data_IF_400646714823
#
_entry.id   IF_400646714823
#
_cell.length_a   1.000
_cell.length_b   1.000
_cell.length_c   1.000
_cell.angle_alpha   90.00
_cell.angle_beta   90.00
_cell.angle_gamma   90.00
#
_symmetry.space_group_name_H-M   'P 1'
#
loop_
_entity.id
_entity.type
_entity.pdbx_description
1 polymer ?
#
# COMPACT_ATOMS: atom_id res chain seq x y z
N UNK A 1 -36.40 -58.63 22.77
CA UNK A 1 -36.83 -57.42 22.67
C UNK A 1 -35.22 -56.41 22.42
N UNK A 2 -34.68 -55.91 21.58
CA UNK A 2 -33.75 -55.27 21.86
C UNK A 2 -33.90 -53.97 21.99
N UNK A 3 -33.51 -53.02 22.85
CA UNK A 3 -33.57 -51.53 22.67
C UNK A 3 -33.08 -50.94 21.69
N UNK A 4 -33.74 -49.97 20.66
CA UNK A 4 -33.08 -49.13 19.95
C UNK A 4 -31.89 -48.51 20.02
N UNK A 5 -30.70 -48.72 19.82
CA UNK A 5 -29.46 -47.86 20.14
C UNK A 5 -29.61 -46.21 20.00
N UNK A 6 -29.50 -45.24 20.38
CA UNK A 6 -29.63 -43.81 19.94
C UNK A 6 -28.51 -43.11 18.53
N UNK A 7 -29.21 -43.27 17.99
CA UNK A 7 -28.84 -42.01 16.76
C UNK A 7 -27.91 -41.00 17.30
N UNK A 8 -26.74 -40.66 17.51
CA UNK A 8 -25.86 -39.63 17.16
C UNK A 8 -26.27 -38.78 16.15
N UNK A 9 -27.17 -37.77 16.51
CA UNK A 9 -27.16 -36.57 15.51
C UNK A 9 -25.51 -36.39 14.99
N UNK A 10 -25.61 -36.14 13.58
CA UNK A 10 -24.07 -35.82 13.19
C UNK A 10 -23.83 -34.28 13.45
N UNK A 11 -22.85 -33.89 14.68
CA UNK A 11 -22.20 -32.59 15.33
C UNK A 11 -22.22 -31.57 13.75
N UNK A 12 -23.52 -30.92 13.71
CA UNK A 12 -23.33 -29.12 12.99
C UNK A 12 -22.03 -29.02 13.38
N UNK A 13 -21.48 -28.51 11.80
CA UNK A 13 -19.41 -28.33 11.24
C UNK A 13 -19.20 -26.98 12.06
N UNK A 14 -18.61 -27.04 12.94
CA UNK A 14 -18.30 -25.55 13.80
C UNK A 14 -17.95 -24.40 12.94
N UNK A 15 -18.41 -24.62 11.48
CA UNK A 15 -18.29 -23.38 10.42
C UNK A 15 -19.32 -23.13 10.09
N UNK A 16 -20.48 -23.68 10.18
CA UNK A 16 -21.81 -23.47 10.19
C UNK A 16 -22.25 -22.14 10.96
N UNK A 17 -21.66 -22.89 12.58
CA UNK A 17 -21.98 -21.97 13.48
C UNK A 17 -21.37 -20.61 13.68
N UNK A 18 -20.11 -20.50 13.33
CA UNK A 18 -19.46 -19.02 13.35
C UNK A 18 -19.70 -17.78 12.61
N UNK A 19 -19.96 -18.50 10.89
CA UNK A 19 -20.66 -17.84 9.93
C UNK A 19 -22.51 -17.07 10.37
N UNK A 20 -23.16 -18.16 10.50
CA UNK A 20 -24.73 -18.16 11.18
C UNK A 20 -24.41 -16.97 12.44
N UNK A 21 -23.53 -17.05 13.45
CA UNK A 21 -23.11 -15.84 14.63
C UNK A 21 -22.66 -14.56 14.20
N UNK A 22 -21.98 -14.56 13.06
CA UNK A 22 -21.17 -13.31 12.39
C UNK A 22 -22.50 -12.38 11.40
N UNK A 23 -23.21 -13.63 11.10
CA UNK A 23 -24.53 -12.43 10.43
C UNK A 23 -25.74 -11.97 11.02
N UNK A 24 -25.72 -12.37 12.49
CA UNK A 24 -26.84 -12.31 13.57
C UNK A 24 -25.85 -11.25 14.33
N UNK A 25 -24.41 -11.10 14.29
CA UNK A 25 -24.00 -9.78 14.94
C UNK A 25 -23.45 -8.71 14.90
N UNK A 26 -22.99 -9.00 13.38
CA UNK A 26 -22.28 -7.78 12.85
C UNK A 26 -23.03 -7.21 11.39
N UNK A 27 -22.96 -5.51 11.57
CA UNK A 27 -24.00 -5.20 10.45
C UNK A 27 -23.52 -5.87 9.16
N UNK A 28 -24.79 -5.16 8.30
CA UNK A 28 -24.75 -6.06 7.08
C UNK A 28 -23.00 -6.15 6.17
N UNK A 29 -22.51 -4.52 6.14
CA UNK A 29 -21.44 -4.53 5.12
C UNK A 29 -20.31 -5.09 5.75
N UNK A 30 -19.88 -5.25 7.44
CA UNK A 30 -19.46 -6.06 8.10
C UNK A 30 -19.02 -7.41 7.67
N UNK A 31 -19.92 -7.70 7.60
CA UNK A 31 -20.65 -9.29 7.73
C UNK A 31 -20.47 -10.32 6.42
N UNK A 32 -20.52 -9.39 5.32
CA UNK A 32 -19.89 -8.74 3.84
C UNK A 32 -18.25 -8.86 3.57
N UNK A 33 -17.60 -8.10 3.93
CA UNK A 33 -15.94 -7.56 4.59
C UNK A 33 -15.52 -9.07 5.20
N UNK A 34 -16.40 -9.31 6.79
CA UNK A 34 -16.03 -10.42 6.44
C UNK A 34 -15.46 -11.48 6.32
N UNK A 35 -16.41 -12.02 5.35
CA UNK A 35 -16.78 -13.28 4.56
C UNK A 35 -15.99 -13.65 3.72
N UNK A 36 -15.75 -12.06 2.75
CA UNK A 36 -14.96 -12.01 1.79
C UNK A 36 -13.54 -11.96 2.34
N UNK A 37 -12.63 -11.47 3.37
CA UNK A 37 -11.76 -11.57 3.91
C UNK A 37 -10.93 -12.75 4.24
N UNK A 38 -12.24 -13.04 5.01
CA UNK A 38 -12.29 -15.02 5.86
C UNK A 38 -12.09 -16.15 4.81
N UNK A 39 -12.25 -15.75 3.47
CA UNK A 39 -12.57 -16.73 2.51
C UNK A 39 -10.85 -16.60 1.75
N UNK A 40 -10.32 -15.11 1.45
CA UNK A 40 -9.29 -14.76 0.57
C UNK A 40 -8.49 -15.12 1.28
N UNK A 41 -7.88 -15.17 3.09
CA UNK A 41 -7.12 -15.45 3.93
C UNK A 41 -6.90 -16.61 3.54
N UNK A 42 -7.63 -17.32 4.17
CA UNK A 42 -7.57 -19.19 3.96
C UNK A 42 -7.70 -19.79 2.88
N UNK A 43 -7.65 -18.84 1.53
CA UNK A 43 -7.62 -19.53 -0.03
C UNK A 43 -6.00 -19.31 -0.14
N UNK A 44 -5.41 -18.27 0.41
CA UNK A 44 -4.21 -17.70 0.14
C UNK A 44 -3.31 -17.78 1.24
N UNK A 45 -3.20 -18.17 2.48
CA UNK A 45 -2.55 -18.42 3.31
C UNK A 45 -1.80 -17.10 4.15
N UNK A 46 -2.94 -16.23 3.92
CA UNK A 46 -2.97 -14.60 4.23
C UNK A 46 -3.93 -15.16 5.92
N UNK A 47 -3.68 -16.47 6.45
CA UNK A 47 -4.45 -16.06 7.41
C UNK A 47 -3.31 -16.25 8.98
N UNK A 48 -1.98 -16.37 8.61
CA UNK A 48 -0.80 -16.17 9.35
C UNK A 48 -1.02 -15.08 10.41
N UNK A 49 -1.81 -13.63 10.06
CA UNK A 49 -1.91 -12.83 10.79
C UNK A 49 -3.05 -12.05 10.92
N UNK A 50 -3.67 -11.42 11.70
CA UNK A 50 -5.01 -10.79 11.99
C UNK A 50 -4.97 -9.63 10.98
N UNK A 51 -6.44 -9.93 9.89
CA UNK A 51 -6.86 -8.37 9.82
C UNK A 51 -8.03 -7.50 10.29
N UNK A 52 -7.48 -6.19 10.05
CA UNK A 52 -8.41 -5.42 10.26
C UNK A 52 -9.09 -4.18 9.18
N UNK A 53 -10.66 -4.20 9.03
CA UNK A 53 -10.89 -3.58 8.74
C UNK A 53 -11.83 -1.95 9.28
N UNK A 54 -11.79 -1.65 8.47
CA UNK A 54 -12.66 -0.09 9.01
C UNK A 54 -13.21 -0.05 7.92
N UNK A 55 -14.84 1.10 7.93
CA UNK A 55 -15.42 1.14 7.47
C UNK A 55 -15.45 2.78 7.60
N UNK A 56 -15.45 3.45 6.91
CA UNK A 56 -15.59 4.94 6.54
C UNK A 56 -16.24 5.58 6.20
N UNK A 57 -17.14 6.70 6.69
CA UNK A 57 -18.35 6.79 6.01
C UNK A 57 -18.11 8.05 5.10
N UNK A 58 -17.98 7.77 4.12
CA UNK A 58 -17.36 8.59 2.71
C UNK A 58 -18.09 8.43 1.50
N UNK A 59 -18.48 9.01 0.80
CA UNK A 59 -19.29 8.80 -0.15
C UNK A 59 -18.53 8.20 -1.65
N UNK A 60 -16.79 8.68 -1.31
CA UNK A 60 -15.88 8.22 -2.65
C UNK A 60 -16.05 6.80 -2.66
N UNK A 61 -15.59 6.80 -3.80
CA UNK A 61 -15.23 4.84 -4.54
C UNK A 61 -13.80 5.07 -4.36
N UNK A 62 -13.78 4.60 -3.32
CA UNK A 62 -12.04 4.31 -2.33
C UNK A 62 -11.90 3.47 -1.43
N UNK A 63 -10.74 2.57 -1.36
CA UNK A 63 -10.47 1.81 -0.05
C UNK A 63 -8.80 2.19 -0.48
N UNK A 64 -8.39 1.68 0.52
CA UNK A 64 -6.65 1.86 0.62
C UNK A 64 -6.53 0.91 2.10
N UNK A 65 -4.88 0.63 1.69
CA UNK A 65 -4.39 -0.40 2.73
C UNK A 65 -3.40 0.30 3.34
N UNK A 66 -3.10 -0.15 5.11
CA UNK A 66 -2.44 0.44 5.78
C UNK A 66 -0.80 -0.19 6.28
N UNK A 67 -0.01 -0.08 6.69
CA UNK A 67 1.30 -0.85 7.25
C UNK A 67 1.46 -1.88 7.86
N UNK A 68 -0.06 -2.12 8.73
CA UNK A 68 -0.40 -3.19 9.67
C UNK A 68 -1.59 -3.95 9.48
N UNK A 69 -1.93 -4.49 8.33
CA UNK A 69 -2.66 -4.89 8.11
C UNK A 69 -4.52 -4.92 8.30
N UNK A 70 -4.27 -3.64 8.05
CA UNK A 70 -5.45 -2.91 8.30
C UNK A 70 -5.94 -2.41 6.87
N UNK A 71 -7.58 -2.51 6.16
CA UNK A 71 -8.06 -2.26 4.98
C UNK A 71 -9.09 -1.42 5.10
N UNK A 72 -9.33 -0.05 4.89
CA UNK A 72 -10.17 0.76 4.94
C UNK A 72 -10.96 0.78 3.54
N UNK A 73 -12.02 0.86 3.74
CA UNK A 73 -13.31 0.39 2.85
C UNK A 73 -14.08 1.94 2.88
N UNK A 74 -14.32 2.79 1.81
CA UNK A 74 -15.55 4.00 1.91
C UNK A 74 -16.84 3.30 1.93
N UNK A 75 -17.77 4.09 2.73
CA UNK A 75 -19.45 3.87 1.89
C UNK A 75 -19.99 3.82 0.27
N UNK A 76 -18.97 4.81 -0.52
CA UNK A 76 -19.44 5.09 -1.52
C UNK A 76 -19.07 3.80 -2.33
N UNK A 77 -18.11 2.88 -1.87
CA UNK A 77 -17.25 2.01 -2.87
C UNK A 77 -18.20 0.65 -2.88
N UNK A 78 -19.08 0.62 -1.11
CA UNK A 78 -19.69 -0.51 -0.58
C UNK A 78 -21.09 -0.66 -1.66
N UNK A 79 -21.36 0.95 -1.36
CA UNK A 79 -22.39 1.23 -2.45
C UNK A 79 -22.69 1.20 -3.61
N UNK A 80 -21.78 0.89 -4.80
CA UNK A 80 -21.00 1.14 -5.79
C UNK A 80 -21.19 -0.15 -6.50
N UNK A 81 -20.66 -1.08 -5.32
CA UNK A 81 -20.39 -2.27 -5.25
C UNK A 81 -21.52 -3.48 -4.73
N UNK A 82 -22.73 -2.68 -4.91
CA UNK A 82 -23.52 -3.18 -4.12
C UNK A 82 -24.60 -4.50 -4.44
N UNK A 83 -24.50 -5.80 -3.55
CA UNK A 83 -24.57 -6.90 -4.62
C UNK A 83 -23.87 -8.05 -4.97
N UNK A 84 -22.74 -7.18 -5.30
CA UNK A 84 -21.69 -7.95 -6.05
C UNK A 84 -20.33 -8.20 -5.49
N UNK A 85 -20.58 -9.39 -4.08
CA UNK A 85 -18.99 -9.76 -3.85
C UNK A 85 -18.50 -10.13 -4.50
N UNK A 86 -18.24 -10.51 -5.60
CA UNK A 86 -16.80 -10.81 -6.23
C UNK A 86 -16.28 -10.23 -6.68
N UNK A 87 -16.95 -8.60 -6.90
CA UNK A 87 -16.16 -7.09 -7.46
C UNK A 87 -15.80 -6.50 -5.94
N UNK A 88 -16.24 -6.96 -4.51
CA UNK A 88 -15.69 -6.36 -3.52
C UNK A 88 -14.53 -7.30 -2.98
N UNK A 89 -15.28 -8.75 -3.76
CA UNK A 89 -13.73 -9.56 -3.11
C UNK A 89 -12.94 -9.24 -3.94
N UNK A 90 -12.54 -8.34 -5.06
CA UNK A 90 -11.72 -8.04 -5.90
C UNK A 90 -10.71 -6.77 -5.45
N UNK A 91 -11.56 -5.89 -4.72
CA UNK A 91 -10.98 -4.95 -4.17
C UNK A 91 -10.34 -4.77 -2.93
N UNK A 92 -10.80 -6.31 -2.07
CA UNK A 92 -10.68 -6.48 -0.84
C UNK A 92 -9.32 -7.35 -0.91
N UNK A 93 -8.94 -8.09 -1.66
CA UNK A 93 -8.03 -8.92 -2.03
C UNK A 93 -6.49 -8.12 -2.53
N UNK A 94 -7.21 -6.87 -3.48
CA UNK A 94 -6.02 -6.04 -4.05
C UNK A 94 -4.94 -5.10 -2.79
N UNK A 95 -6.32 -4.97 -2.00
CA UNK A 95 -5.69 -3.96 -0.81
C UNK A 95 -4.60 -5.20 0.02
N UNK A 96 -5.48 -6.13 -0.04
CA UNK A 96 -4.48 -7.94 0.98
C UNK A 96 -3.12 -7.63 0.25
N UNK A 97 -3.23 -7.24 -1.60
CA UNK A 97 -2.08 -7.71 -2.23
C UNK A 97 -0.78 -6.46 -1.61
N UNK A 98 -1.15 -5.13 -1.46
CA UNK A 98 -0.38 -4.38 -1.04
C UNK A 98 0.54 -4.97 0.31
N UNK A 99 -0.59 -5.12 1.00
CA UNK A 99 0.12 -5.73 2.29
C UNK A 99 1.27 -7.19 2.37
N UNK A 100 0.97 -7.69 1.68
CA UNK A 100 1.41 -8.98 1.34
C UNK A 100 2.95 -8.60 0.66
N UNK A 101 2.84 -7.71 -0.36
CA UNK A 101 4.02 -7.44 -1.29
C UNK A 101 5.17 -6.51 -0.76
N UNK A 102 3.84 -5.50 0.48
CA UNK A 102 5.19 -4.22 1.46
C UNK A 102 5.18 -3.37 0.26
N UNK A 103 3.96 -2.99 -0.55
CA UNK A 103 4.15 -1.83 -0.85
C UNK A 103 3.79 -0.33 -0.23
N UNK A 104 5.29 -0.26 0.35
CA UNK A 104 4.75 0.95 1.31
C UNK A 104 4.79 2.50 0.48
N UNK A 105 3.75 3.19 0.67
CA UNK A 105 4.07 4.50 -0.14
C UNK A 105 4.62 5.30 0.69
N UNK A 106 5.83 6.14 -0.11
CA UNK A 106 6.39 7.16 0.56
C UNK A 106 5.71 8.33 1.07
N UNK A 107 5.83 8.23 2.51
CA UNK A 107 4.80 9.28 3.10
C UNK A 107 5.29 10.05 2.85
N UNK A 108 4.65 11.63 3.04
CA UNK A 108 4.86 13.34 3.01
C UNK A 108 6.10 13.31 3.70
N UNK A 109 6.63 12.43 4.98
CA UNK A 109 8.06 12.90 5.65
C UNK A 109 9.02 12.32 4.61
N UNK A 110 8.99 11.43 4.25
CA UNK A 110 10.09 10.41 3.84
C UNK A 110 10.16 11.17 2.60
N UNK A 111 9.05 11.87 1.94
CA UNK A 111 9.31 12.62 0.34
C UNK A 111 9.95 13.85 0.58
N UNK A 112 9.94 14.74 2.06
CA UNK A 112 10.14 16.06 2.75
C UNK A 112 11.91 15.43 2.53
N UNK A 113 12.14 15.03 3.52
CA UNK A 113 13.65 14.04 3.58
C UNK A 113 14.31 13.82 2.40
N UNK A 114 13.72 13.37 1.30
CA UNK A 114 14.53 13.20 0.09
C UNK A 114 14.81 14.35 -0.95
N UNK A 115 13.41 14.82 -0.53
CA UNK A 115 13.54 16.63 -1.00
C UNK A 115 14.88 17.14 -0.52
N UNK A 116 15.15 17.36 1.12
CA UNK A 116 16.02 18.13 1.71
C UNK A 116 17.49 17.66 1.23
N UNK A 117 17.35 16.34 0.90
CA UNK A 117 18.79 15.15 0.73
C UNK A 117 19.36 15.95 -0.61
N UNK A 118 18.64 16.02 -1.27
CA UNK A 118 18.31 16.77 -2.93
C UNK A 118 19.14 18.08 -3.02
N UNK A 119 18.49 19.06 -1.86
CA UNK A 119 18.67 20.33 -1.91
C UNK A 119 19.91 20.61 -1.31
N UNK A 120 20.42 19.74 -0.81
CA UNK A 120 21.95 19.80 0.16
C UNK A 120 22.84 19.47 -0.90
N UNK A 121 22.43 18.17 -1.39
CA UNK A 121 23.77 17.59 -2.92
C UNK A 121 23.62 18.91 -3.67
N UNK A 122 22.53 19.31 -4.09
CA UNK A 122 22.90 20.30 -5.14
C UNK A 122 23.33 21.68 -5.00
N UNK A 123 23.60 22.19 -3.83
CA UNK A 123 24.37 23.37 -3.23
C UNK A 123 25.66 22.67 -2.58
N UNK A 124 26.25 21.86 -2.35
CA UNK A 124 27.27 20.85 -2.09
C UNK A 124 28.19 21.09 -3.23
N UNK A 125 27.28 20.42 -4.76
CA UNK A 125 27.82 20.19 -5.74
C UNK A 125 28.67 21.53 -6.50
N UNK A 126 27.22 22.53 -6.36
CA UNK A 126 27.34 23.97 -7.01
C UNK A 126 28.60 24.56 -6.45
N UNK A 127 28.47 24.56 -5.02
CA UNK A 127 29.48 25.64 -4.44
C UNK A 127 31.02 24.50 -3.99
N UNK A 128 30.96 23.11 -4.39
CA UNK A 128 32.42 21.99 -4.33
C UNK A 128 33.17 22.90 -6.18
N UNK A 129 32.27 22.84 -7.03
CA UNK A 129 32.93 23.46 -8.22
C UNK A 129 33.32 24.55 -8.57
N UNK A 130 32.26 25.45 -7.39
CA UNK A 130 33.61 27.14 -8.03
C UNK A 130 34.32 27.28 -6.14
N UNK A 131 34.77 26.27 -5.87
CA UNK A 131 35.91 26.11 -4.91
C UNK A 131 37.14 25.66 -5.50
N UNK A 132 36.46 24.47 -6.40
CA UNK A 132 37.59 23.77 -7.86
C UNK A 132 38.41 25.13 -8.55
N UNK A 133 37.08 25.71 -9.19
CA UNK A 133 37.83 26.68 -10.28
C UNK A 133 38.00 27.93 -9.42
N UNK A 134 38.01 28.32 -8.50
CA UNK A 134 38.92 29.25 -7.63
C UNK A 134 40.10 28.97 -7.39
N UNK A 135 40.28 27.75 -7.10
CA UNK A 135 41.60 27.12 -6.41
C UNK A 135 42.77 26.93 -7.78
N UNK A 136 42.33 26.70 -8.95
CA UNK A 136 43.13 26.91 -10.30
C UNK A 136 42.72 28.41 -10.65
N UNK A 137 42.07 29.14 -10.51
CA UNK A 137 42.55 30.73 -11.33
C UNK A 137 43.37 31.13 -10.22
N UNK A 138 43.35 30.96 -8.63
CA UNK A 138 44.30 31.22 -7.73
C UNK A 138 45.55 30.68 -8.03
N UNK A 139 46.04 29.25 -8.63
CA UNK A 139 46.98 28.58 -8.66
C UNK A 139 47.89 29.08 -10.09
N UNK A 140 47.01 30.17 -11.10
CA UNK A 140 47.42 30.31 -12.01
C UNK A 140 48.33 32.11 -11.86
N UNK A 141 47.75 32.26 -10.71
CA UNK A 141 47.89 34.29 -10.55
C UNK A 141 49.33 34.04 -9.05
N UNK A 142 49.31 33.42 -8.66
CA UNK A 142 50.52 33.41 -7.60
C UNK A 142 51.17 32.41 -7.44
N UNK A 143 52.50 32.57 -8.06
CA UNK A 143 53.83 32.56 -7.97
C UNK A 143 54.46 33.45 -7.20
N UNK A 144 54.04 32.48 -5.95
CA UNK A 144 54.53 33.29 -4.62
C UNK A 144 53.91 34.15 -3.68
N UNK A 145 53.04 33.07 -2.93
CA UNK A 145 53.03 34.27 -1.65
C UNK A 145 51.83 33.06 -0.60
N UNK A 146 52.53 32.14 -0.03
CA UNK A 146 51.70 31.41 1.63
C UNK A 146 51.24 31.86 2.26
N UNK A 147 49.86 32.19 2.07
CA UNK A 147 49.18 32.80 3.78
C UNK A 147 48.55 31.54 4.40
N UNK A 148 48.99 30.99 5.06
CA UNK A 148 48.21 29.49 5.71
C UNK A 148 47.06 30.40 6.79
N UNK A 149 45.67 30.50 6.56
CA UNK A 149 44.96 30.55 7.77
C UNK A 149 43.81 29.39 7.87
N UNK A 150 43.49 28.99 9.04
CA UNK A 150 42.80 28.54 9.56
C UNK A 150 41.51 28.83 9.12
N UNK A 151 40.26 27.68 9.29
CA UNK A 151 39.32 28.33 8.69
C UNK A 151 38.34 27.48 9.60
N UNK A 152 38.12 27.86 10.78
CA UNK A 152 36.67 27.57 11.44
C UNK A 152 35.94 29.13 11.47
N UNK A 153 34.47 28.65 10.69
CA UNK A 153 33.69 30.02 10.71
C UNK A 153 32.04 29.60 9.72
N UNK A 154 31.32 29.61 10.11
CA UNK A 154 30.32 29.52 9.60
C UNK A 154 29.57 29.98 8.24
N UNK A 155 29.08 29.46 7.38
CA UNK A 155 28.90 29.47 6.08
C UNK A 155 28.74 31.06 5.30
N UNK A 156 28.04 31.61 6.33
CA UNK A 156 27.66 33.07 6.76
C UNK A 156 28.66 34.22 6.32
N UNK A 157 30.27 33.98 6.71
CA UNK A 157 31.22 34.89 6.93
C UNK A 157 31.99 34.79 5.39
N UNK A 158 31.71 33.67 4.39
CA UNK A 158 32.37 33.69 3.29
C UNK A 158 32.00 33.99 2.48
N UNK A 159 31.42 35.06 2.02
CA UNK A 159 30.00 35.66 1.56
C UNK A 159 30.15 37.36 1.17
N UNK A 160 31.16 37.83 2.21
CA UNK A 160 31.09 38.70 2.43
C UNK A 160 32.73 40.00 1.77
N UNK A 161 33.51 38.85 1.25
CA UNK A 161 35.15 39.59 1.11
C UNK A 161 35.10 39.83 0.22
N UNK A 162 34.62 39.37 -1.07
CA UNK A 162 35.12 39.36 -2.19
C UNK A 162 33.87 40.30 -3.16
N UNK A 163 33.39 41.45 -3.09
CA UNK A 163 32.42 42.17 -3.45
C UNK A 163 32.99 43.22 -4.21
N UNK A 164 33.22 42.64 -5.86
CA UNK A 164 33.41 43.49 -6.75
C UNK A 164 32.19 42.95 -7.11
N UNK A 165 31.09 43.81 -8.28
CA UNK A 165 30.36 43.87 -9.31
C UNK A 165 30.07 42.26 -9.85
N UNK A 166 31.05 41.83 -9.76
CA UNK A 166 31.64 40.21 -10.60
C UNK A 166 31.24 39.09 -9.79
N UNK A 167 31.05 39.50 -8.32
CA UNK A 167 31.03 38.44 -7.38
C UNK A 167 29.12 38.23 -7.37
N UNK A 168 28.60 39.39 -7.43
CA UNK A 168 27.37 39.22 -7.14
C UNK A 168 26.07 38.55 -8.13
N UNK A 169 26.99 38.95 -9.30
CA UNK A 169 26.54 38.15 -11.15
C UNK A 169 27.11 36.40 -11.02
N UNK A 170 27.90 36.20 -10.13
CA UNK A 170 28.10 34.86 -10.06
C UNK A 170 27.48 34.31 -8.96
N UNK A 171 27.32 34.85 -8.26
CA UNK A 171 26.47 34.55 -6.87
C UNK A 171 24.46 33.79 -7.29
N UNK A 172 24.41 35.05 -7.79
CA UNK A 172 22.85 34.98 -9.41
C UNK A 172 22.61 33.62 -9.80
N UNK A 173 23.99 33.82 -10.34
CA UNK A 173 24.43 32.32 -11.59
C UNK A 173 24.36 31.06 -10.69
N UNK A 174 25.39 31.50 -9.54
CA UNK A 174 25.16 29.72 -9.23
C UNK A 174 23.66 29.61 -8.34
N UNK A 175 23.09 30.59 -7.78
CA UNK A 175 21.81 30.15 -7.14
C UNK A 175 20.92 29.71 -7.89
N UNK A 176 20.80 30.49 -9.64
CA UNK A 176 19.76 30.05 -10.22
C UNK A 176 20.22 28.53 -11.34
N UNK A 177 21.77 27.75 -10.89
CA UNK A 177 21.94 26.78 -11.25
C UNK A 177 21.72 25.80 -10.40
N UNK A 178 22.03 25.97 -8.97
CA UNK A 178 21.14 25.46 -7.93
C UNK A 178 19.53 24.69 -8.10
N UNK A 179 19.05 26.04 -8.33
CA UNK A 179 17.77 25.92 -8.25
C UNK A 179 17.33 24.75 -9.81
N UNK A 180 18.19 25.05 -10.40
CA UNK A 180 17.38 24.23 -11.61
C UNK A 180 18.22 23.01 -11.93
N UNK A 181 18.90 22.81 -11.40
CA UNK A 181 19.75 21.14 -10.11
C UNK A 181 18.36 21.04 -9.54
N UNK A 182 18.08 21.44 -8.36
CA UNK A 182 16.96 21.10 -7.94
C UNK A 182 15.43 20.53 -8.57
N UNK A 183 15.32 21.83 -8.91
CA UNK A 183 14.07 21.41 -9.93
C UNK A 183 13.86 19.50 -10.86
N UNK A 184 15.21 20.16 -11.10
CA UNK A 184 15.07 18.83 -12.38
C UNK A 184 15.70 17.24 -11.08
N UNK A 185 16.08 17.76 -10.34
CA UNK A 185 16.05 16.28 -9.60
C UNK A 185 14.68 15.82 -8.89
N UNK A 186 14.11 17.24 -8.87
CA UNK A 186 12.70 16.84 -8.00
C UNK A 186 11.60 16.36 -8.76
N UNK A 187 11.98 16.35 -10.48
CA UNK A 187 11.12 16.40 -10.80
C UNK A 187 11.14 14.63 -11.57
N UNK A 188 12.71 13.91 -11.44
CA UNK A 188 13.24 13.17 -11.69
C UNK A 188 12.75 11.95 -10.68
N UNK A 189 12.56 12.85 -9.40
CA UNK A 189 12.19 11.93 -7.99
C UNK A 189 10.72 11.58 -7.91
N UNK A 190 9.97 12.37 -8.77
CA UNK A 190 8.27 12.62 -8.47
C UNK A 190 8.23 11.24 -9.59
N UNK A 191 8.61 11.56 -11.00
CA UNK A 191 8.58 10.30 -12.04
C UNK A 191 8.95 9.23 -11.67
N UNK A 192 10.28 9.06 -10.90
CA UNK A 192 10.07 7.50 -10.28
C UNK A 192 8.97 7.10 -8.95
N UNK A 193 8.98 8.30 -8.11
CA UNK A 193 7.94 7.75 -7.39
C UNK A 193 6.26 7.19 -8.15
N UNK A 194 6.20 7.94 -8.70
CA UNK A 194 4.94 8.13 -9.87
C UNK A 194 5.21 6.28 -10.57
N UNK A 195 6.10 5.87 -11.28
CA UNK A 195 6.60 4.59 -11.71
C UNK A 195 6.37 3.58 -11.03
N UNK A 196 7.08 3.98 -9.86
CA UNK A 196 7.14 2.75 -8.84
C UNK A 196 5.43 2.20 -7.78
N UNK A 197 4.87 3.50 -7.65
CA UNK A 197 3.66 3.38 -7.43
C UNK A 197 2.49 2.74 -8.72
N UNK A 198 2.59 3.20 -9.92
CA UNK A 198 2.42 2.00 -10.97
C UNK A 198 2.71 0.52 -11.17
N UNK A 199 3.83 0.41 -10.60
CA UNK A 199 4.19 -0.55 -10.43
C UNK A 199 3.56 -1.81 -9.38
N UNK A 200 3.59 -0.76 -8.33
CA UNK A 200 2.86 -1.56 -7.04
C UNK A 200 0.91 -1.95 -7.17
N UNK A 201 0.72 -0.88 -8.16
CA UNK A 201 -0.70 -1.13 -8.81
C UNK A 201 -0.88 -2.57 -9.50
N UNK A 202 0.20 -2.64 -10.48
CA UNK A 202 -0.16 -3.64 -11.13
C UNK A 202 0.14 -5.05 -10.43
N UNK A 203 1.30 -5.05 -9.54
CA UNK A 203 1.33 -6.30 -8.41
C UNK A 203 -0.38 -6.38 -7.52
N UNK A 204 -0.67 -5.27 -7.09
CA UNK A 204 -1.71 -5.71 -6.26
C UNK A 204 -3.06 -6.34 -7.13
N UNK A 205 -3.30 -5.76 -8.56
CA UNK A 205 -4.07 -6.61 -9.57
C UNK A 205 -3.58 -7.50 -9.38
N UNK A 206 -2.62 -8.18 -9.75
CA UNK A 206 -2.52 -9.44 -10.01
C UNK A 206 -2.77 -10.42 -8.80
N UNK A 207 -2.45 -9.80 -7.98
CA UNK A 207 -2.56 -10.59 -6.13
C UNK A 207 -4.33 -10.62 -5.80
N UNK A 208 -4.69 -9.65 -6.58
CA UNK A 208 -6.06 -9.20 -6.66
C UNK A 208 -7.64 -10.36 -6.98
N UNK A 209 -6.31 -10.31 -8.47
CA UNK A 209 -7.30 -11.25 -9.48
C UNK A 209 -6.98 -12.71 -9.23
N UNK A 210 -5.99 -12.71 -8.56
CA UNK A 210 -5.41 -14.98 -8.24
C UNK A 210 -6.39 -15.01 -6.80
N UNK A 211 -6.05 -14.04 -5.95
CA UNK A 211 -6.47 -14.18 -4.53
C UNK A 211 -8.14 -14.19 -4.67
N UNK A 212 -8.86 -13.29 -5.22
CA UNK A 212 -10.23 -13.43 -4.80
C UNK A 212 -10.90 -14.60 -6.07
N UNK A 213 -10.21 -15.32 -7.30
CA UNK A 213 -10.70 -16.05 -7.60
C UNK A 213 -9.99 -17.43 -6.81
N UNK A 214 -8.95 -17.52 -6.18
CA UNK A 214 -8.85 -18.63 -5.09
C UNK A 214 -9.72 -18.71 -4.37
N UNK A 215 -10.10 -17.86 -4.31
CA UNK A 215 -11.11 -17.77 -2.74
C UNK A 215 -12.64 -18.46 -3.48
N UNK A 216 -12.82 -18.65 -4.49
CA UNK A 216 -14.51 -18.73 -5.21
C UNK A 216 -14.74 -17.63 -5.96
N UNK A 217 -14.50 -16.54 -5.91
CA UNK A 217 -15.53 -14.89 -6.32
C UNK A 217 -15.00 -15.78 -8.35
N UNK A 218 -16.07 -15.21 -8.41
CA UNK A 218 -15.93 -14.78 -10.42
C UNK A 218 -14.88 -14.15 -10.98
N UNK A 219 -14.21 -14.57 -11.60
CA UNK A 219 -12.77 -13.96 -11.92
C UNK A 219 -13.25 -12.23 -12.77
N UNK A 220 -14.67 -12.17 -13.67
CA UNK A 220 -14.80 -10.92 -13.84
C UNK A 220 -15.58 -10.04 -12.83
N UNK A 221 -15.54 -9.91 -11.42
CA UNK A 221 -15.60 -9.37 -10.24
C UNK A 221 -14.33 -8.13 -10.69
N UNK A 222 -12.70 -8.46 -10.91
CA UNK A 222 -12.27 -7.60 -10.66
C UNK A 222 -12.36 -6.39 -12.03
N UNK A 223 -12.90 -7.40 -13.16
CA UNK A 223 -13.78 -6.23 -14.69
C UNK A 223 -14.30 -5.39 -13.83
N UNK A 224 -15.55 -5.70 -13.32
CA UNK A 224 -16.33 -4.56 -12.59
C UNK A 224 -16.31 -3.96 -11.67
N UNK A 225 -14.66 -4.15 -10.99
CA UNK A 225 -14.80 -2.77 -10.34
C UNK A 225 -13.96 -1.91 -11.55
N UNK A 226 -13.14 -2.26 -12.66
CA UNK A 226 -12.92 -1.47 -13.50
C UNK A 226 -13.82 -0.81 -14.11
N UNK A 227 -14.73 -1.29 -14.54
CA UNK A 227 -15.94 -0.33 -15.12
C UNK A 227 -16.61 0.32 -14.22
N UNK A 228 -17.00 0.35 -12.74
CA UNK A 228 -16.86 1.13 -11.75
C UNK A 228 -15.84 2.43 -11.65
N UNK A 229 -14.67 2.02 -11.47
CA UNK A 229 -13.22 3.47 -11.62
C UNK A 229 -13.68 3.64 -12.94
N UNK A 230 -13.82 3.56 -13.90
CA UNK A 230 -13.81 3.78 -15.19
C UNK A 230 -14.94 5.56 -15.71
N UNK A 231 -15.97 5.28 -13.96
CA UNK A 231 -16.83 6.43 -14.82
C UNK A 231 -16.05 7.28 -13.57
N UNK A 232 -14.75 7.24 -12.76
CA UNK A 232 -14.51 8.78 -12.13
C UNK A 232 -13.38 9.33 -13.22
N UNK A 233 -13.85 11.11 -13.01
CA UNK A 233 -13.36 11.37 -14.16
C UNK A 233 -11.58 11.59 -13.75
N UNK A 234 -10.78 11.40 -14.84
CA UNK A 234 -9.17 11.55 -15.10
C UNK A 234 -9.12 9.80 -14.94
N UNK A 235 -9.62 8.63 -14.41
CA UNK A 235 -9.53 7.53 -14.70
C UNK A 235 -8.59 6.89 -15.91
N UNK A 236 -8.76 7.82 -16.99
CA UNK A 236 -8.08 7.51 -18.44
C UNK A 236 -6.43 7.93 -18.60
N UNK A 237 -6.08 8.72 -17.23
CA UNK A 237 -4.80 8.86 -17.49
C UNK A 237 -4.09 8.12 -16.71
N UNK A 238 -3.02 7.97 -16.79
CA UNK A 238 -1.66 7.09 -15.92
C UNK A 238 -0.93 8.69 -14.78
N UNK A 239 -1.47 8.28 -13.90
CA UNK A 239 -0.99 9.33 -12.80
C UNK A 239 -0.31 8.34 -11.60
N UNK A 240 -0.46 8.39 -10.42
CA UNK A 240 0.10 7.77 -9.38
C UNK A 240 -0.84 6.00 -9.93
N UNK A 241 -1.75 6.01 -10.49
CA UNK A 241 -2.07 5.04 -10.71
C UNK A 241 -2.79 4.66 -12.06
N UNK A 242 -2.19 3.38 -12.93
CA UNK A 242 -1.71 2.79 -14.17
C UNK A 242 -3.55 3.35 -14.73
N UNK A 243 -3.75 4.04 -16.40
CA UNK A 243 -5.03 4.67 -16.48
C UNK A 243 -5.86 2.99 -16.53
N UNK A 244 -6.90 3.47 -15.96
CA UNK A 244 -7.76 2.23 -15.95
C UNK A 244 -8.26 1.05 -17.50
N UNK A 245 -8.49 1.51 -18.43
CA UNK A 245 -8.18 1.27 -19.71
C UNK A 245 -6.59 -0.07 -19.64
N UNK A 246 -5.10 0.51 -19.30
CA UNK A 246 -4.48 -0.53 -19.10
C UNK A 246 -4.51 -1.43 -18.68
N UNK A 247 -5.43 -0.82 -16.96
CA UNK A 247 -5.87 -2.51 -15.92
C UNK A 247 -6.46 -3.38 -16.31
N UNK A 248 -7.76 -3.07 -17.46
CA UNK A 248 -8.33 -4.04 -17.95
C UNK A 248 -7.74 -4.81 -18.63
N UNK A 249 -7.18 -4.48 -19.55
CA UNK A 249 -5.85 -5.03 -20.56
C UNK A 249 -5.03 -6.20 -19.61
N UNK A 250 -4.49 -5.69 -18.38
CA UNK A 250 -3.62 -6.92 -17.54
C UNK A 250 -4.65 -7.97 -17.47
N UNK A 251 -5.79 -7.13 -16.43
CA UNK A 251 -6.37 -8.25 -15.99
C UNK A 251 -7.30 -9.18 -16.87
N UNK A 252 -7.88 -8.50 -18.19
CA UNK A 252 -8.05 -9.70 -19.45
C UNK A 252 -6.57 -10.51 -19.53
N UNK A 253 -5.64 -10.11 -19.26
CA UNK A 253 -4.37 -11.19 -19.93
C UNK A 253 -4.14 -12.13 -18.24
N UNK A 254 -4.43 -11.99 -17.02
CA UNK A 254 -4.16 -12.55 -16.15
C UNK A 254 -4.71 -13.66 -16.62
N UNK A 255 -6.29 -13.56 -16.45
CA UNK A 255 -7.59 -14.06 -17.08
C UNK A 255 -7.16 -15.56 -17.42
N UNK A 256 -5.90 -15.16 -18.96
CA UNK A 256 -5.82 -16.20 -19.48
C UNK A 256 -4.28 -16.68 -19.05
N UNK A 257 -3.41 -16.15 -18.27
CA UNK A 257 -2.40 -16.60 -17.86
C UNK A 257 -2.65 -17.76 -16.57
N UNK A 258 -3.92 -17.15 -15.48
CA UNK A 258 -4.27 -18.03 -14.58
C UNK A 258 -5.50 -18.26 -14.76
N UNK A 259 -5.63 -19.41 -15.52
CA UNK A 259 -6.96 -20.41 -15.60
C UNK A 259 -7.89 -20.21 -14.46
N UNK A 260 -9.34 -19.50 -14.09
CA UNK A 260 -9.65 -19.78 -13.03
C UNK A 260 -10.19 -21.09 -12.45
N UNK A 261 -10.28 -21.87 -13.14
CA UNK A 261 -10.62 -23.78 -12.72
C UNK A 261 -9.96 -23.91 -12.20
N UNK A 262 -7.98 -24.01 -12.31
CA UNK A 262 -6.91 -24.18 -11.84
C UNK A 262 -6.89 -23.38 -10.17
N UNK A 263 -7.07 -22.03 -10.42
CA UNK A 263 -7.25 -21.20 -9.06
C UNK A 263 -8.15 -21.47 -7.77
N UNK A 264 -9.70 -21.86 -8.72
CA UNK A 264 -10.78 -22.15 -7.51
C UNK A 264 -10.11 -23.58 -6.70
N UNK A 265 -9.66 -24.70 -7.68
CA UNK A 265 -9.38 -25.85 -7.20
C UNK A 265 -8.60 -26.04 -5.96
N UNK A 266 -7.26 -24.91 -6.44
CA UNK A 266 -5.99 -24.65 -5.70
C UNK A 266 -6.65 -24.18 -4.15
N UNK A 267 -7.55 -23.25 -3.86
CA UNK A 267 -8.33 -22.53 -2.94
C UNK A 267 -9.76 -23.06 -1.93
N UNK A 268 -10.18 -24.18 -2.97
CA UNK A 268 -10.68 -24.92 -2.22
C UNK A 268 -10.27 -25.94 -1.39
N UNK A 269 -9.27 -26.28 -2.05
CA UNK A 269 -8.66 -27.77 -1.42
C UNK A 269 -7.75 -26.95 0.28
N UNK A 270 -7.58 -25.50 0.44
CA UNK A 270 -7.15 -25.03 1.35
C UNK A 270 -7.71 -24.96 2.30
N UNK A 271 -9.30 -24.15 1.78
CA UNK A 271 -10.17 -23.80 2.72
C UNK A 271 -10.85 -24.90 3.67
N UNK A 272 -10.75 -25.89 2.66
CA UNK A 272 -10.79 -27.66 3.61
C UNK A 272 -10.16 -27.63 4.49
N UNK A 273 -9.10 -27.98 4.54
CA UNK A 273 -8.02 -28.04 5.10
C UNK A 273 -8.15 -27.19 6.49
N UNK A 274 -8.81 -25.73 6.80
CA UNK A 274 -8.70 -24.76 7.62
C UNK A 274 -10.28 -24.51 8.13
N UNK A 275 -10.31 -24.15 9.35
CA UNK A 275 -11.15 -23.40 9.72
C UNK A 275 -11.78 -21.71 9.40
N UNK A 276 -12.90 -21.69 9.54
CA UNK A 276 -13.04 -20.18 9.74
C UNK A 276 -12.31 -19.41 10.42
N UNK A 277 -12.27 -18.27 10.05
CA UNK A 277 -11.40 -17.07 10.93
C UNK A 277 -12.03 -16.45 12.38
N UNK A 278 -12.09 -16.58 13.51
CA UNK A 278 -13.21 -15.85 14.29
C UNK A 278 -12.87 -13.98 14.02
N UNK A 279 -13.58 -13.27 14.72
CA UNK A 279 -13.59 -11.78 14.78
C UNK A 279 -13.87 -11.24 15.91
N UNK A 280 -13.30 -10.22 15.90
CA UNK A 280 -14.03 -9.67 16.97
C UNK A 280 -14.25 -7.83 16.37
N UNK A 281 -15.76 -7.31 16.58
CA UNK A 281 -15.92 -5.75 16.73
C UNK A 281 -15.49 -5.32 17.63
N UNK A 282 -15.13 -4.21 17.09
CA UNK A 282 -15.09 -2.91 18.20
C UNK A 282 -16.29 -2.26 18.75
N UNK A 283 -15.92 -1.97 20.14
CA UNK A 283 -17.17 -1.15 21.21
C UNK A 283 -18.02 -0.57 19.89
N UNK A 284 -17.46 0.82 19.52
CA UNK A 284 -17.89 1.72 18.53
C UNK A 284 -17.94 1.22 17.72
N UNK A 285 -18.37 0.20 16.76
CA UNK A 285 -18.67 -0.94 15.99
C UNK A 285 -17.78 -0.24 14.47
N UNK A 286 -16.59 0.59 14.59
CA UNK A 286 -16.21 1.34 13.60
C UNK A 286 -15.23 0.29 12.85
N UNK A 287 -15.03 -0.69 13.32
CA UNK A 287 -13.46 -1.66 12.77
C UNK A 287 -13.71 -2.84 13.42
N UNK A 288 -13.71 -4.08 12.30
CA UNK A 288 -13.67 -5.06 12.63
C UNK A 288 -12.35 -6.29 12.84
N UNK A 289 -12.46 -6.74 13.67
CA UNK A 289 -10.34 -7.80 13.54
C UNK A 289 -11.17 -9.14 13.31
N UNK A 290 -10.68 -9.27 12.03
CA UNK A 290 -10.27 -10.91 11.59
C UNK A 290 -8.85 -11.25 12.33
N UNK A 291 -8.91 -12.86 13.23
CA UNK A 291 -8.02 -12.93 13.45
C UNK A 291 -7.43 -14.12 13.10
N UNK A 292 -6.49 -14.50 13.15
CA UNK A 292 -5.32 -15.34 12.39
C UNK A 292 -5.42 -16.95 12.95
N UNK A 293 -5.08 -17.72 12.43
CA UNK A 293 -4.95 -19.23 12.47
C UNK A 293 -4.43 -19.44 13.44
N UNK A 294 -3.69 -18.99 14.45
CA UNK A 294 -2.51 -18.74 15.39
C UNK A 294 -3.61 -18.60 16.97
N UNK A 295 -4.78 -18.05 16.58
CA UNK A 295 -5.89 -17.87 17.33
C UNK A 295 -6.08 -16.55 17.76
N UNK A 296 -7.20 -16.39 18.78
CA UNK A 296 -7.80 -15.18 19.26
C UNK A 296 -6.84 -13.62 19.82
N UNK A 297 -7.48 -13.10 21.22
CA UNK A 297 -6.76 -12.10 21.22
C UNK A 297 -5.91 -12.63 22.08
N UNK A 298 -4.85 -11.14 22.21
CA UNK A 298 -3.25 -11.30 23.24
C UNK A 298 -4.27 -12.55 25.00
N UNK A 299 -5.38 -11.39 25.07
CA UNK A 299 -6.01 -11.67 26.15
C UNK A 299 -6.05 -13.77 26.88
N UNK A 300 -6.27 -14.17 25.63
CA UNK A 300 -6.50 -15.21 25.71
C UNK A 300 -5.45 -16.15 25.15
N UNK A 301 -4.01 -15.68 24.78
CA UNK A 301 -3.08 -16.33 24.68
C UNK A 301 -2.20 -16.39 26.41
N UNK A 302 -2.35 -14.79 26.84
CA UNK A 302 -2.19 -14.75 28.40
C UNK A 302 -2.56 -15.46 29.51
N UNK A 303 -4.04 -15.50 29.11
CA UNK A 303 -5.47 -16.64 30.24
C UNK A 303 -4.25 -18.25 30.05
N UNK A 304 -3.90 -18.47 29.13
CA UNK A 304 -3.87 -20.02 28.16
C UNK A 304 -2.61 -19.97 28.86
N UNK A 305 -1.57 -19.08 28.75
CA UNK A 305 0.31 -19.08 29.53
C UNK A 305 0.00 -19.12 31.16
N UNK A 306 -0.28 -18.32 31.69
CA UNK A 306 -0.29 -17.72 33.16
C UNK A 306 -1.67 -17.95 33.89
N UNK A 307 -2.88 -18.53 33.73
CA UNK A 307 -4.05 -18.77 34.24
C UNK A 307 -4.77 -17.58 34.04
N UNK A 308 -6.38 -18.07 34.69
CA UNK A 308 -7.46 -17.55 34.62
C UNK A 308 -6.82 -16.76 36.91
#
# INVERSE_FOLDING_TARGET
>A
LAKPTPQRKPAASTSSTIYEQAKKQLPEDFYALYRVVDRIARANEFDTRPWRIVAIPKYDVNAFATDVNLIAVYDGILDQLAGDSSALACVVAHEMGHHVKRHLAVGAAQKTELIAKIEEEAKRDVLGEQQAANNESTAAVVGGAVVNRAIGGTIGGLLGSVLGNQGVQRQADSQKRINQIIETKKKELEERLAAQERQHESEADEIGYIASVKAGFEPEGCLRVMQVLSQIPGSEADTDHPAVPKRIEAIKALMIKYPPQTLTKEGEARISKTKPLTYNLSKDQTSLRINSTRGGSQADDIDRRFGK
#
